data_IF_524937041332
#
_entry.id   IF_524937041332
#
_cell.length_a   1.000
_cell.length_b   1.000
_cell.length_c   1.000
_cell.angle_alpha   90.00
_cell.angle_beta   90.00
_cell.angle_gamma   90.00
#
_symmetry.space_group_name_H-M   'P 1'
#
loop_
_entity.id
_entity.type
_entity.pdbx_description
1 polymer ?
#
# COMPACT_ATOMS: atom_id res chain seq x y z
N UNK A 1 -42.08 37.79 31.83
CA UNK A 1 -40.92 37.52 33.03
C UNK A 1 -40.97 36.30 33.40
N UNK A 2 -40.64 34.90 33.72
CA UNK A 2 -39.88 34.31 32.07
C UNK A 2 -40.12 33.00 31.48
N UNK A 3 -39.09 32.86 30.64
CA UNK A 3 -39.34 31.65 30.06
C UNK A 3 -38.22 30.18 30.65
N UNK A 4 -38.80 29.10 30.26
CA UNK A 4 -37.68 28.12 30.42
C UNK A 4 -38.33 26.96 29.41
N UNK A 5 -38.53 26.53 28.15
CA UNK A 5 -37.93 25.53 27.59
C UNK A 5 -36.73 24.96 28.32
N UNK A 6 -37.43 23.59 28.28
CA UNK A 6 -35.91 22.64 28.72
C UNK A 6 -36.14 21.37 27.49
N UNK A 7 -36.04 21.53 26.05
CA UNK A 7 -35.38 20.94 25.43
C UNK A 7 -34.58 20.16 25.99
N UNK A 8 -34.78 18.96 26.06
CA UNK A 8 -33.56 17.96 26.72
C UNK A 8 -32.99 16.98 24.95
N UNK A 9 -31.83 17.58 24.79
CA UNK A 9 -31.62 16.87 23.27
C UNK A 9 -30.74 16.05 23.87
N UNK A 10 -31.60 14.90 23.60
CA UNK A 10 -30.64 13.30 24.15
C UNK A 10 -29.58 13.79 23.05
N UNK A 11 -28.58 13.58 23.46
CA UNK A 11 -27.16 13.55 22.59
C UNK A 11 -27.01 11.88 22.31
N UNK A 12 -27.79 11.32 21.61
CA UNK A 12 -27.18 9.91 21.48
C UNK A 12 -25.36 9.83 20.64
N UNK A 13 -25.12 9.16 21.90
CA UNK A 13 -23.96 8.74 21.88
C UNK A 13 -23.75 8.29 20.28
N UNK A 14 -22.71 8.10 19.60
CA UNK A 14 -23.01 7.35 18.26
C UNK A 14 -22.93 5.91 18.72
N UNK A 15 -23.58 5.21 17.95
CA UNK A 15 -24.02 3.47 17.98
C UNK A 15 -23.04 3.06 17.70
N UNK A 16 -22.15 2.26 19.17
CA UNK A 16 -20.84 1.79 19.05
C UNK A 16 -21.07 0.51 17.20
N UNK A 17 -20.66 1.24 16.54
CA UNK A 17 -20.29 0.91 14.84
C UNK A 17 -19.66 -0.58 15.16
N UNK A 18 -19.76 -2.21 15.14
CA UNK A 18 -19.29 -2.95 14.64
C UNK A 18 -18.18 -3.12 13.59
N UNK A 19 -17.02 -3.00 14.29
CA UNK A 19 -16.11 -3.05 13.30
C UNK A 19 -15.69 -4.20 13.19
N UNK A 20 -16.01 -4.02 11.38
CA UNK A 20 -15.90 -5.48 10.70
C UNK A 20 -14.07 -5.13 10.03
N UNK A 21 -13.21 -5.87 10.31
CA UNK A 21 -11.92 -6.22 9.98
C UNK A 21 -12.04 -6.74 8.63
N UNK A 22 -11.73 -6.41 7.21
CA UNK A 22 -11.37 -6.90 5.78
C UNK A 22 -9.97 -7.77 6.47
N UNK A 23 -10.00 -8.92 5.61
CA UNK A 23 -8.68 -9.52 5.48
C UNK A 23 -7.90 -8.66 4.87
N UNK A 24 -7.64 -7.55 4.07
CA UNK A 24 -6.64 -7.13 3.91
C UNK A 24 -6.30 -5.86 5.06
N UNK A 25 -7.21 -5.18 5.78
CA UNK A 25 -6.75 -4.66 6.91
C UNK A 25 -6.31 -5.72 8.19
N UNK A 26 -6.56 -6.63 8.54
CA UNK A 26 -5.99 -7.56 9.04
C UNK A 26 -4.69 -7.98 9.07
N UNK A 27 -4.21 -8.31 7.97
CA UNK A 27 -2.99 -8.47 7.14
C UNK A 27 -2.01 -7.41 7.28
N UNK A 28 -2.54 -6.09 6.95
CA UNK A 28 -1.65 -4.70 6.99
C UNK A 28 -1.09 -4.36 8.64
N UNK A 29 -2.30 -4.76 9.60
CA UNK A 29 -1.85 -4.44 10.84
C UNK A 29 -1.08 -5.89 11.55
N UNK A 30 -1.20 -6.48 11.05
CA UNK A 30 -0.07 -8.22 11.31
C UNK A 30 1.14 -7.64 10.93
N UNK A 31 1.47 -7.31 9.68
CA UNK A 31 2.36 -6.37 9.03
C UNK A 31 2.77 -5.77 9.61
N UNK A 32 2.46 -4.28 10.49
CA UNK A 32 2.84 -3.24 10.79
C UNK A 32 3.41 -3.77 12.84
N UNK A 33 2.38 -4.68 12.79
CA UNK A 33 3.43 -5.70 14.29
C UNK A 33 4.81 -6.37 13.75
N UNK A 34 5.14 -7.00 13.17
CA UNK A 34 6.02 -7.75 12.70
C UNK A 34 7.38 -6.88 12.36
N UNK A 35 7.23 -5.41 11.84
CA UNK A 35 8.12 -4.51 11.50
C UNK A 35 8.13 -3.32 13.34
N UNK A 36 7.65 -3.38 14.35
CA UNK A 36 7.37 -3.17 15.03
C UNK A 36 7.17 -1.29 14.83
N UNK A 37 6.23 -1.29 14.08
CA UNK A 37 5.24 -0.25 13.90
C UNK A 37 4.25 0.12 14.45
N UNK A 38 3.48 1.02 15.58
CA UNK A 38 2.73 1.37 16.18
C UNK A 38 1.63 2.19 15.54
N UNK A 39 0.93 1.66 14.91
CA UNK A 39 -0.18 2.39 13.91
C UNK A 39 -1.18 2.62 14.99
N UNK A 40 -1.84 3.91 15.16
CA UNK A 40 -2.97 3.98 15.81
C UNK A 40 -4.46 3.55 15.25
N UNK A 41 -5.07 2.87 15.65
CA UNK A 41 -6.02 1.66 15.88
C UNK A 41 -7.39 2.46 15.37
N UNK A 42 -7.45 3.97 15.63
CA UNK A 42 -8.47 4.46 15.11
C UNK A 42 -8.38 5.11 13.31
N UNK A 43 -7.37 4.94 12.67
CA UNK A 43 -6.86 4.83 11.08
C UNK A 43 -6.98 3.53 10.86
N UNK A 44 -6.78 2.42 11.59
CA UNK A 44 -6.97 1.03 11.08
C UNK A 44 -8.79 0.32 11.27
N UNK A 45 -9.02 1.15 11.83
CA UNK A 45 -10.95 1.08 12.33
C UNK A 45 -11.63 1.80 10.92
N UNK A 46 -10.79 3.16 10.36
CA UNK A 46 -11.68 3.91 9.23
C UNK A 46 -11.22 2.85 8.19
N UNK A 47 -9.90 2.25 7.66
CA UNK A 47 -9.95 1.38 6.53
C UNK A 47 -11.02 0.47 6.03
N UNK A 48 -11.59 0.05 6.58
CA UNK A 48 -13.13 -0.83 6.08
C UNK A 48 -14.44 -0.06 6.20
N UNK A 49 -14.17 1.30 6.53
CA UNK A 49 -15.35 2.26 6.63
C UNK A 49 -15.78 2.45 5.16
N UNK A 50 -17.26 1.90 4.55
CA UNK A 50 -17.43 3.10 3.12
C UNK A 50 -17.15 3.97 3.20
N UNK A 51 -17.02 4.61 2.02
CA UNK A 51 -16.94 6.15 1.82
C UNK A 51 -17.85 6.84 2.07
N UNK A 52 -19.51 6.09 1.87
CA UNK A 52 -20.61 6.42 2.05
C UNK A 52 -20.96 6.61 3.17
N UNK A 53 -20.54 5.65 3.93
CA UNK A 53 -20.92 5.75 5.65
C UNK A 53 -19.55 6.90 6.56
N UNK A 54 -19.00 7.22 5.92
CA UNK A 54 -18.21 8.58 6.33
C UNK A 54 -18.48 9.61 7.05
N UNK A 55 -18.39 9.62 8.59
CA UNK A 55 -18.63 11.18 9.52
C UNK A 55 -17.61 12.28 8.97
N UNK A 56 -18.21 13.32 9.26
CA UNK A 56 -17.19 14.50 8.77
C UNK A 56 -15.96 14.33 9.43
N UNK A 57 -15.88 13.80 10.79
CA UNK A 57 -14.85 13.95 11.56
C UNK A 57 -13.89 12.67 10.69
N UNK A 58 -14.88 11.25 10.36
CA UNK A 58 -14.10 10.14 9.85
C UNK A 58 -13.57 10.84 7.96
N UNK A 59 -14.34 11.53 7.46
CA UNK A 59 -12.89 11.61 6.35
C UNK A 59 -12.31 13.18 6.49
N UNK A 60 -12.45 14.10 7.79
CA UNK A 60 -11.08 14.76 8.03
C UNK A 60 -9.94 13.86 8.49
N UNK A 61 -9.81 12.45 9.27
CA UNK A 61 -9.07 11.88 9.49
C UNK A 61 -8.64 10.98 8.05
N UNK A 62 -9.69 10.85 7.21
CA UNK A 62 -8.91 10.65 5.82
C UNK A 62 -8.20 11.00 5.45
N UNK A 63 -8.87 12.39 5.42
CA UNK A 63 -7.92 13.39 4.28
C UNK A 63 -6.58 13.69 4.80
N UNK A 64 -6.76 14.20 6.33
CA UNK A 64 -5.33 14.49 6.55
C UNK A 64 -4.67 13.42 7.09
N UNK A 65 -4.64 12.41 8.02
CA UNK A 65 -3.87 11.55 8.15
C UNK A 65 -3.69 9.88 7.42
N UNK A 66 -4.67 9.19 6.92
CA UNK A 66 -4.85 8.04 5.81
C UNK A 66 -4.09 8.77 4.51
N UNK A 67 -4.77 9.03 3.58
CA UNK A 67 -4.73 9.82 2.37
C UNK A 67 -3.39 10.30 2.17
N UNK A 68 -2.01 10.81 2.81
CA UNK A 68 -1.07 11.47 2.67
C UNK A 68 0.19 10.03 3.26
N UNK A 69 -0.79 8.94 3.44
CA UNK A 69 0.49 8.06 4.06
C UNK A 69 -0.51 6.55 3.10
N UNK A 70 -1.05 6.92 2.10
CA UNK A 70 -1.51 6.30 1.38
C UNK A 70 -0.63 4.89 0.65
N UNK A 71 1.05 5.46 -0.01
CA UNK A 71 1.50 5.22 -0.14
C UNK A 71 2.06 3.76 0.60
N UNK A 72 2.49 4.40 1.65
CA UNK A 72 3.04 4.07 3.04
C UNK A 72 2.42 2.52 2.91
N UNK A 73 1.26 2.63 3.14
CA UNK A 73 0.18 1.72 3.45
C UNK A 73 0.01 0.30 2.17
N UNK A 74 0.34 0.99 1.44
CA UNK A 74 0.10 0.12 -0.51
C UNK A 74 1.48 -0.61 -0.29
N UNK A 75 2.66 -0.24 0.13
CA UNK A 75 3.86 -0.76 0.01
C UNK A 75 3.71 -1.48 1.28
N UNK A 76 3.49 -1.68 2.34
CA UNK A 76 3.18 -2.99 3.40
C UNK A 76 2.36 -3.73 2.92
N UNK A 77 0.97 -3.34 2.30
CA UNK A 77 0.49 -4.30 1.80
C UNK A 77 0.73 -5.05 0.42
N UNK A 78 1.66 -4.61 -0.40
CA UNK A 78 2.19 -5.13 -2.05
C UNK A 78 3.08 -6.04 -1.26
N UNK A 79 4.29 -5.92 0.10
CA UNK A 79 4.75 -7.05 0.76
C UNK A 79 4.11 -8.53 1.30
N UNK A 80 3.03 -7.53 1.28
CA UNK A 80 1.87 -9.12 1.96
C UNK A 80 1.68 -10.19 0.70
N UNK A 81 1.08 -9.40 -0.49
CA UNK A 81 0.81 -9.79 -1.75
C UNK A 81 2.32 -10.59 -2.00
N UNK A 82 3.49 -9.66 -2.11
CA UNK A 82 4.66 -10.78 -3.13
C UNK A 82 4.91 -12.04 -2.21
N UNK A 83 4.66 -11.97 0.11
CA UNK A 83 5.16 -13.11 0.25
C UNK A 83 3.60 -13.69 0.20
N UNK A 84 2.69 -13.91 -0.04
CA UNK A 84 1.78 -14.89 -0.35
C UNK A 84 2.06 -15.50 -1.87
N UNK A 85 2.94 -14.94 -2.78
CA UNK A 85 2.68 -15.56 -3.84
C UNK A 85 2.01 -14.96 -5.12
N UNK A 86 1.59 -13.72 -4.61
CA UNK A 86 0.92 -12.84 -5.58
C UNK A 86 -0.24 -13.58 -5.91
N UNK A 87 -1.51 -13.87 -5.04
CA UNK A 87 -2.61 -14.31 -5.54
C UNK A 87 -3.63 -13.89 -5.92
N UNK A 88 -3.02 -13.34 -7.11
CA UNK A 88 -4.09 -12.29 -8.16
C UNK A 88 -5.98 -12.00 -7.86
N UNK A 89 -5.70 -12.80 -8.59
CA UNK A 89 -7.61 -13.89 -8.58
C UNK A 89 -8.22 -13.53 -7.38
N UNK A 90 -7.63 -14.14 -6.17
CA UNK A 90 -8.26 -14.25 -4.80
C UNK A 90 -8.34 -12.85 -4.62
N UNK A 91 -7.59 -11.73 -4.98
CA UNK A 91 -7.32 -10.30 -3.95
C UNK A 91 -8.40 -9.94 -5.01
N UNK A 92 -8.89 -10.06 -6.06
CA UNK A 92 -9.69 -9.52 -7.13
C UNK A 92 -11.28 -10.04 -6.77
N UNK A 93 -11.44 -11.07 -6.49
CA UNK A 93 -12.57 -11.97 -6.29
C UNK A 93 -13.06 -11.53 -4.59
N UNK A 94 -12.12 -11.15 -3.70
CA UNK A 94 -12.53 -10.77 -2.31
C UNK A 94 -12.83 -8.64 -2.73
N UNK A 95 -12.25 -8.57 -3.55
CA UNK A 95 -12.02 -6.39 -3.58
C UNK A 95 -13.91 -6.20 -4.12
N UNK A 96 -14.17 -7.53 -4.94
CA UNK A 96 -15.83 -6.98 -5.76
C UNK A 96 -16.30 -7.18 -4.79
N UNK A 97 -16.16 -8.04 -3.51
CA UNK A 97 -17.17 -7.87 -2.40
C UNK A 97 -17.24 -6.91 -1.56
N UNK A 98 -16.50 -6.19 -1.18
CA UNK A 98 -15.80 -4.86 -0.86
C UNK A 98 -16.53 -3.78 -1.00
N UNK A 99 -17.35 -2.81 -0.57
CA UNK A 99 -17.92 -1.78 -0.89
C UNK A 99 -16.66 -0.71 -0.95
N UNK A 100 -16.86 0.26 -1.65
CA UNK A 100 -15.81 1.61 -2.05
C UNK A 100 -15.42 1.92 -0.70
N UNK A 101 -13.95 1.54 -0.34
CA UNK A 101 -13.36 2.15 0.85
C UNK A 101 -11.77 2.30 1.14
N UNK A 102 -11.62 2.94 2.10
CA UNK A 102 -9.46 3.59 2.13
C UNK A 102 -8.96 2.13 1.94
N UNK A 103 -9.35 0.52 2.04
CA UNK A 103 -8.78 -0.47 2.26
C UNK A 103 -8.71 -1.22 0.78
N UNK A 104 -10.05 -0.69 0.35
CA UNK A 104 -10.47 -1.09 -1.05
C UNK A 104 -9.28 -0.89 -2.60
N UNK A 105 -9.43 0.56 -1.88
CA UNK A 105 -8.67 1.62 -2.93
C UNK A 105 -7.01 1.09 -2.48
N UNK A 106 -6.55 0.42 -1.41
CA UNK A 106 -5.20 0.64 -1.08
C UNK A 106 -4.79 -1.04 -1.85
N UNK A 107 -5.39 -1.86 -1.77
CA UNK A 107 -5.49 -3.11 -2.24
C UNK A 107 -5.76 -3.38 -3.62
N UNK A 108 -6.27 -2.50 -4.36
CA UNK A 108 -6.34 -1.97 -6.15
C UNK A 108 -5.13 -1.62 -6.63
N UNK A 109 -4.63 -0.72 -5.65
CA UNK A 109 -3.51 0.06 -5.92
C UNK A 109 -2.19 -0.69 -6.16
N UNK A 110 -2.36 -1.82 -5.06
CA UNK A 110 -1.39 -3.37 -5.43
C UNK A 110 -1.59 -3.68 -6.35
N UNK A 111 -2.63 -4.25 -6.65
CA UNK A 111 -2.89 -5.06 -8.09
C UNK A 111 -2.71 -4.41 -9.22
N UNK A 112 -3.14 -2.88 -9.39
CA UNK A 112 -2.69 -2.08 -10.25
C UNK A 112 -0.98 -2.10 -10.44
N UNK A 113 -0.20 -2.09 -9.53
CA UNK A 113 0.98 -1.56 -9.64
C UNK A 113 1.74 -3.13 -10.30
N UNK A 114 1.42 -3.93 -9.33
CA UNK A 114 1.88 -5.40 -9.82
C UNK A 114 1.16 -5.94 -11.19
N UNK A 115 0.54 -5.35 -12.23
CA UNK A 115 -0.01 -5.25 -13.49
C UNK A 115 1.38 -4.54 -14.87
N UNK A 116 1.40 -3.18 -13.82
CA UNK A 116 2.45 -2.48 -14.37
C UNK A 116 4.10 -2.92 -14.37
N UNK A 117 4.15 -3.83 -13.22
CA UNK A 117 5.17 -4.01 -13.06
C UNK A 117 5.55 -5.35 -13.89
N UNK A 118 4.55 -5.99 -14.46
CA UNK A 118 4.18 -7.10 -15.57
C UNK A 118 4.87 -6.65 -16.85
N UNK A 119 3.97 -5.54 -17.12
CA UNK A 119 3.91 -4.92 -18.21
C UNK A 119 5.05 -4.37 -19.15
N UNK A 120 6.21 -4.09 -17.97
CA UNK A 120 7.15 -3.27 -18.37
C UNK A 120 8.40 -4.39 -18.97
N UNK A 121 8.50 -4.40 -19.82
CA UNK A 121 9.42 -5.00 -20.94
C UNK A 121 10.95 -5.31 -19.94
N UNK A 122 11.16 -6.46 -19.97
CA UNK A 122 12.20 -6.96 -18.91
C UNK A 122 13.05 -6.64 -20.35
N UNK A 123 14.00 -5.37 -19.55
CA UNK A 123 15.19 -4.92 -20.67
C UNK A 123 16.05 -6.25 -21.29
N UNK A 124 16.04 -6.55 -22.27
CA UNK A 124 16.44 -7.37 -22.88
C UNK A 124 18.32 -7.21 -22.79
N UNK A 125 18.73 -7.36 -22.43
CA UNK A 125 20.86 -7.76 -22.15
C UNK A 125 20.97 -7.15 -23.67
N UNK A 126 21.72 -5.99 -23.78
CA UNK A 126 22.48 -5.59 -25.10
C UNK A 126 23.35 -6.66 -25.70
N UNK A 127 22.27 -8.00 -26.17
CA UNK A 127 23.62 -9.08 -27.09
C UNK A 127 24.63 -8.23 -27.53
N UNK A 128 25.81 -8.59 -26.93
CA UNK A 128 27.55 -7.95 -27.39
C UNK A 128 27.07 -8.80 -28.45
N UNK A 129 27.62 -7.28 -29.72
CA UNK A 129 28.12 -7.79 -30.78
C UNK A 129 29.44 -8.11 -30.94
N UNK A 130 29.70 -9.26 -32.35
CA UNK A 130 31.10 -10.14 -32.33
C UNK A 130 31.85 -9.17 -32.19
N UNK A 131 32.80 -9.52 -31.43
CA UNK A 131 34.11 -8.81 -32.06
C UNK A 131 34.72 -8.20 -32.88
N UNK A 132 34.98 -6.86 -33.31
CA UNK A 132 35.59 -6.44 -34.60
C UNK A 132 37.14 -6.14 -34.27
N UNK A 133 38.61 -6.39 -35.05
CA UNK A 133 39.47 -6.92 -34.24
C UNK A 133 40.06 -5.54 -34.45
N UNK A 134 40.53 -5.36 -33.50
CA UNK A 134 41.93 -4.19 -33.43
C UNK A 134 42.64 -3.52 -32.60
N UNK A 135 43.46 -3.61 -31.66
CA UNK A 135 44.59 -3.27 -31.02
C UNK A 135 44.31 -2.38 -29.87
N UNK A 136 45.23 -3.08 -28.94
CA UNK A 136 45.98 -3.00 -27.74
C UNK A 136 45.94 -1.66 -26.98
N UNK A 137 45.40 -1.50 -25.93
CA UNK A 137 46.26 -1.18 -24.60
C UNK A 137 45.40 -2.11 -23.67
N UNK A 138 46.10 -2.56 -22.73
CA UNK A 138 45.87 -3.27 -21.80
C UNK A 138 46.02 -2.34 -20.38
N UNK A 139 45.45 -2.35 -19.35
CA UNK A 139 45.01 -2.37 -18.21
C UNK A 139 43.68 -2.09 -17.84
N UNK A 140 43.55 -2.52 -16.68
CA UNK A 140 42.33 -2.44 -15.47
C UNK A 140 41.36 -3.50 -15.34
N UNK A 141 41.19 -3.83 -14.16
CA UNK A 141 40.58 -4.28 -12.75
C UNK A 141 40.24 -5.28 -13.43
N UNK A 142 40.57 -6.41 -12.12
CA UNK A 142 40.14 -7.90 -11.56
C UNK A 142 38.65 -7.43 -11.36
N UNK A 143 37.17 -7.61 -11.76
CA UNK A 143 35.84 -7.68 -10.71
C UNK A 143 36.17 -8.64 -9.65
N UNK A 144 36.37 -8.17 -8.82
CA UNK A 144 36.06 -9.27 -7.44
C UNK A 144 34.37 -9.69 -7.52
N UNK A 145 34.02 -10.63 -7.60
CA UNK A 145 32.42 -11.46 -7.38
C UNK A 145 32.68 -10.75 -6.25
N UNK A 146 31.97 -10.26 -6.03
CA UNK A 146 31.23 -9.32 -4.59
C UNK A 146 29.76 -10.59 -4.91
N UNK A 147 29.22 -11.26 -3.97
CA UNK A 147 27.85 -12.04 -3.76
C UNK A 147 26.80 -11.40 -4.29
N UNK A 148 26.07 -11.99 -4.95
CA UNK A 148 24.96 -11.39 -5.27
C UNK A 148 23.79 -11.39 -4.24
N UNK A 149 23.72 -10.10 -3.52
CA UNK A 149 23.05 -9.71 -2.70
C UNK A 149 22.21 -8.64 -3.72
N UNK A 150 20.78 -9.36 -3.80
CA UNK A 150 19.62 -8.80 -4.79
C UNK A 150 19.57 -7.42 -3.66
N UNK A 151 20.35 -6.07 -3.94
CA UNK A 151 20.11 -5.29 -3.79
C UNK A 151 18.50 -4.66 -4.71
N UNK A 152 17.41 -5.49 -4.21
CA UNK A 152 16.37 -4.98 -5.63
C UNK A 152 15.91 -3.11 -5.26
N UNK A 153 16.89 -2.84 -6.01
CA UNK A 153 16.62 -1.02 -5.98
C UNK A 153 15.49 -0.82 -5.83
N UNK A 154 14.64 -0.42 -4.88
CA UNK A 154 13.41 -0.02 -4.42
C UNK A 154 13.02 1.04 -5.76
N UNK A 155 11.95 0.68 -6.15
CA UNK A 155 11.45 1.14 -7.24
C UNK A 155 10.54 3.14 -7.48
N UNK A 156 11.17 3.51 -6.41
CA UNK A 156 10.71 4.57 -5.76
C UNK A 156 12.33 5.24 -5.55
N UNK A 157 13.19 4.91 -5.82
CA UNK A 157 14.85 5.58 -5.73
C UNK A 157 15.09 6.49 -7.22
N UNK A 158 13.80 5.96 -7.92
CA UNK A 158 14.05 7.04 -9.14
C UNK A 158 13.27 8.35 -8.91
N UNK A 159 14.06 9.18 -8.33
CA UNK A 159 14.09 10.66 -8.26
C UNK A 159 13.11 11.68 -8.88
N UNK A 160 11.67 11.97 -8.88
CA UNK A 160 11.13 13.07 -9.59
C UNK A 160 11.75 14.30 -8.96
N UNK A 161 12.34 14.66 -9.36
CA UNK A 161 12.72 16.55 -9.33
C UNK A 161 11.96 17.20 -10.92
#
# INVERSE_FOLDING_TARGET
METNQTGGEIRQAPARRKVFRSFFTKKLERKFEEKGLEVPQQLLSLMDIPFEEFTPEDKEIYESKIKPLAFVFAEHLMEVYETMGKPRRGWEEMLERLEPSPIKVLATLVLHEDEKAESLPEELDPVEAPPDNGKRTEKISVRVYREKDQSRERWWEKKIF
#
